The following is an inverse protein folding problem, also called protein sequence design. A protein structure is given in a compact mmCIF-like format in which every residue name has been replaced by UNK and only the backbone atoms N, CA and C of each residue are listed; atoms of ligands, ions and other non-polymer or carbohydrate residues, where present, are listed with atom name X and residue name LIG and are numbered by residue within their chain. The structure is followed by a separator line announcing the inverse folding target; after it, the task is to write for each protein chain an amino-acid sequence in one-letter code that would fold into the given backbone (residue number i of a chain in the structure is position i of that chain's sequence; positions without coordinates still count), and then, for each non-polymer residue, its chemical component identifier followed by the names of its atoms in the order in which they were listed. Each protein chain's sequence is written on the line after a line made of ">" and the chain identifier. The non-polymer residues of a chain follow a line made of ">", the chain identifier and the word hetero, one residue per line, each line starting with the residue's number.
data_IF_073969956770
#
_entry.id   IF_073969956770
#
_cell.length_a   1.000
_cell.length_b   1.000
_cell.length_c   1.000
_cell.angle_alpha   90.00
_cell.angle_beta   90.00
_cell.angle_gamma   90.00
#
_symmetry.space_group_name_H-M   'P 1'
#
loop_
_entity.id
_entity.type
_entity.pdbx_description
1 polymer ?
#
# COMPACT_ATOMS: atom_id res chain seq x y z
N UNK A 1 14.97 -0.14 8.27
CA UNK A 1 15.10 -1.44 6.96
C UNK A 1 15.60 -2.46 7.73
N UNK A 2 17.26 -2.01 7.83
CA UNK A 2 17.66 -3.21 8.31
C UNK A 2 17.56 -3.94 10.17
N UNK A 3 17.16 -4.74 10.43
CA UNK A 3 16.98 -5.60 11.36
C UNK A 3 15.53 -6.11 11.59
N UNK A 4 14.50 -6.07 11.55
CA UNK A 4 13.60 -6.14 12.07
C UNK A 4 12.80 -6.78 10.97
N UNK A 5 12.97 -6.91 9.61
CA UNK A 5 12.29 -7.68 8.67
C UNK A 5 13.27 -8.99 9.06
N UNK A 6 14.80 -9.39 8.97
CA UNK A 6 14.69 -10.48 8.65
C UNK A 6 15.08 -11.10 9.94
N UNK A 7 14.76 -10.30 10.90
CA UNK A 7 13.90 -10.93 12.12
C UNK A 7 13.03 -11.65 12.46
N UNK A 8 12.06 -11.03 11.54
CA UNK A 8 10.57 -11.20 12.33
C UNK A 8 10.35 -12.70 11.36
N UNK A 9 11.14 -12.12 9.95
CA UNK A 9 10.86 -13.55 8.98
C UNK A 9 11.97 -14.90 9.82
N UNK A 10 12.68 -14.90 10.26
CA UNK A 10 13.56 -15.53 10.90
C UNK A 10 12.83 -16.65 12.01
N UNK A 11 12.28 -15.44 13.26
CA UNK A 11 11.31 -15.64 14.17
C UNK A 11 9.84 -16.59 14.01
N UNK A 12 9.62 -16.29 12.40
CA UNK A 12 7.68 -17.13 12.27
C UNK A 12 8.37 -18.01 11.99
N UNK A 13 6.85 -19.18 12.14
CA UNK A 13 6.82 -20.26 11.48
C UNK A 13 5.82 -20.43 10.18
N UNK A 14 5.09 -19.21 9.89
CA UNK A 14 4.47 -19.22 8.83
C UNK A 14 5.19 -19.04 7.33
N UNK A 15 5.02 -19.81 6.46
CA UNK A 15 5.51 -19.15 5.01
C UNK A 15 4.38 -18.43 4.13
N UNK A 16 3.68 -18.21 4.91
CA UNK A 16 2.78 -16.70 4.15
C UNK A 16 3.26 -15.85 4.79
N UNK A 17 3.66 -15.69 5.78
CA UNK A 17 3.70 -14.21 6.53
C UNK A 17 5.83 -14.10 6.09
N UNK A 18 6.58 -15.35 5.82
CA UNK A 18 7.52 -15.33 5.39
C UNK A 18 7.95 -14.60 3.94
N UNK A 19 7.10 -14.78 2.88
CA UNK A 19 6.69 -14.80 1.73
C UNK A 19 6.06 -12.86 1.68
N UNK A 20 5.10 -12.90 2.69
CA UNK A 20 4.93 -11.06 2.82
C UNK A 20 6.09 -10.20 3.33
N UNK A 21 6.86 -11.01 4.28
CA UNK A 21 7.85 -10.22 4.65
C UNK A 21 8.49 -9.59 3.42
N UNK A 22 9.29 -10.37 2.65
CA UNK A 22 9.59 -10.29 1.22
C UNK A 22 9.38 -8.90 -0.03
N UNK A 23 8.17 -9.36 -0.15
CA UNK A 23 7.18 -9.16 -0.93
C UNK A 23 6.84 -7.63 -0.29
N UNK A 24 6.34 -7.81 1.32
CA UNK A 24 5.82 -6.04 1.38
C UNK A 24 7.49 -5.53 2.01
N UNK A 25 8.43 -5.78 2.15
CA UNK A 25 9.66 -4.99 2.28
C UNK A 25 9.74 -4.71 0.84
N UNK A 26 9.60 -5.22 -0.24
CA UNK A 26 10.24 -4.96 -1.33
C UNK A 26 9.51 -3.87 -1.42
N UNK A 27 7.83 -3.97 -1.77
CA UNK A 27 6.85 -3.21 -1.91
C UNK A 27 7.11 -1.54 -1.11
N UNK A 28 7.50 -1.87 0.27
CA UNK A 28 7.64 -0.36 0.80
C UNK A 28 9.18 -0.07 0.56
N UNK A 29 9.97 -0.53 -0.24
CA UNK A 29 11.14 0.25 -0.67
C UNK A 29 10.87 0.65 -1.79
N UNK A 30 9.99 0.20 -2.64
CA UNK A 30 9.50 0.53 -3.96
C UNK A 30 8.63 1.68 -3.53
N UNK A 31 7.59 1.99 -3.27
CA UNK A 31 6.82 3.12 -2.74
C UNK A 31 7.45 3.94 -1.94
N UNK A 32 8.62 3.96 -1.08
CA UNK A 32 9.34 4.51 -0.84
C UNK A 32 9.92 5.47 -1.42
N UNK A 33 10.79 4.86 -2.29
CA UNK A 33 11.67 5.41 -3.97
C UNK A 33 10.82 6.11 -4.14
N UNK A 34 9.39 5.51 -4.94
CA UNK A 34 8.62 5.84 -5.78
C UNK A 34 8.13 8.05 -5.06
N UNK A 35 7.60 7.50 -3.91
CA UNK A 35 7.27 8.73 -3.15
C UNK A 35 8.38 9.74 -2.73
N UNK A 36 9.88 9.45 -3.26
CA UNK A 36 11.03 9.99 -2.38
C UNK A 36 11.35 10.98 -4.23
N UNK A 37 10.95 10.28 -4.97
CA UNK A 37 11.33 10.68 -6.55
C UNK A 37 10.22 11.64 -6.79
N UNK A 38 8.72 11.42 -6.64
CA UNK A 38 7.67 12.12 -7.10
C UNK A 38 7.85 13.52 -5.86
N UNK A 39 8.49 13.52 -4.70
CA UNK A 39 8.38 14.85 -4.05
C UNK A 39 9.75 15.85 -4.41
N UNK A 40 10.92 14.72 -5.08
CA UNK A 40 12.37 15.70 -5.46
C UNK A 40 11.58 16.18 -7.05
N UNK A 41 10.72 15.26 -7.54
CA UNK A 41 10.49 16.29 -9.08
C UNK A 41 9.18 17.35 -8.47
N UNK A 42 8.33 17.04 -7.52
CA UNK A 42 7.28 18.30 -7.45
C UNK A 42 8.53 19.64 -6.84
N UNK A 43 9.43 19.63 -6.23
CA UNK A 43 10.28 20.56 -5.61
C UNK A 43 10.95 21.06 -6.58
N UNK A 44 11.43 20.21 -7.48
CA UNK A 44 12.19 20.84 -8.40
C UNK A 44 11.48 21.73 -9.61
N UNK A 45 10.06 21.28 -9.66
CA UNK A 45 9.26 22.52 -10.32
C UNK A 45 8.52 23.60 -10.34
N UNK A 46 8.69 24.17 -8.56
CA UNK A 46 8.27 25.23 -7.70
C UNK A 46 9.34 25.75 -6.75
N UNK A 47 10.46 25.78 -7.93
CA UNK A 47 11.57 26.80 -7.43
C UNK A 47 11.37 28.21 -6.27
N UNK A 48 10.40 28.49 -6.90
CA UNK A 48 9.86 29.86 -6.29
C UNK A 48 8.61 29.69 -5.25
N UNK A 49 8.13 28.22 -4.74
CA UNK A 49 6.25 28.74 -4.62
C UNK A 49 6.65 28.60 -3.08
N UNK A 50 6.14 29.43 -2.10
CA UNK A 50 5.57 29.20 -0.79
C UNK A 50 4.89 27.92 -0.06
N UNK A 51 5.24 26.99 1.04
CA UNK A 51 4.81 26.32 0.63
C UNK A 51 3.09 25.74 0.91
N UNK A 52 2.69 25.36 0.09
CA UNK A 52 1.59 24.91 -0.54
C UNK A 52 1.05 23.86 0.25
N UNK A 53 -0.52 23.56 0.63
CA UNK A 53 -0.94 22.75 1.11
C UNK A 53 -0.93 21.16 0.41
N UNK A 54 -0.80 21.58 -0.97
CA UNK A 54 -0.90 20.47 -1.68
C UNK A 54 0.33 19.21 -1.32
N UNK A 55 1.36 19.89 -0.75
CA UNK A 55 2.71 19.00 -0.64
C UNK A 55 2.79 18.61 0.90
N UNK A 56 1.82 18.77 1.44
CA UNK A 56 1.47 18.29 2.66
C UNK A 56 0.47 16.70 2.59
N UNK A 57 0.14 16.71 1.62
CA UNK A 57 -0.80 16.20 1.38
C UNK A 57 -0.23 15.08 0.63
N UNK A 58 0.85 15.16 -0.24
CA UNK A 58 1.59 14.02 -0.65
C UNK A 58 2.17 13.17 0.29
N UNK A 59 2.76 13.81 1.73
CA UNK A 59 3.40 13.04 2.60
C UNK A 59 2.10 12.28 3.19
N UNK A 60 1.06 12.67 3.90
CA UNK A 60 -0.01 11.98 3.71
C UNK A 60 -0.88 10.54 2.88
N UNK A 61 -0.62 10.71 1.64
CA UNK A 61 -0.30 10.06 0.98
C UNK A 61 0.06 8.79 0.99
N UNK A 62 1.48 9.48 0.94
CA UNK A 62 2.91 8.38 0.88
C UNK A 62 2.80 7.42 2.11
N UNK A 63 2.93 8.06 3.51
CA UNK A 63 2.34 7.38 4.62
C UNK A 63 1.35 6.78 4.51
N UNK A 64 0.19 6.96 3.97
CA UNK A 64 -1.01 6.05 3.98
C UNK A 64 -0.85 4.79 3.25
N UNK A 65 0.22 4.54 2.12
CA UNK A 65 0.59 3.57 1.75
C UNK A 65 1.94 2.88 2.02
N UNK A 66 2.76 3.71 2.66
CA UNK A 66 4.01 2.99 3.44
C UNK A 66 3.50 2.39 4.83
N UNK A 67 2.95 2.90 5.55
CA UNK A 67 3.08 2.84 6.84
C UNK A 67 1.81 1.26 6.70
N UNK A 68 0.75 0.61 6.00
CA UNK A 68 0.17 -0.21 6.41
C UNK A 68 0.89 -1.62 6.00
N UNK A 69 1.44 -1.12 4.58
CA UNK A 69 2.68 -2.09 4.07
C UNK A 69 3.71 -2.45 4.94
N UNK A 70 4.49 -1.99 5.88
CA UNK A 70 5.00 -2.37 7.03
C UNK A 70 4.34 -2.54 8.12
N UNK A 71 3.14 -2.75 8.44
CA UNK A 71 2.66 -2.12 9.81
C UNK A 71 2.60 -4.11 10.01
N UNK A 72 1.92 -5.05 9.19
CA UNK A 72 2.09 -6.68 9.37
C UNK A 72 3.74 -7.39 10.06
N UNK A 73 4.64 -6.62 9.24
CA UNK A 73 5.93 -7.23 10.09
C UNK A 73 6.16 -6.56 11.17
N UNK A 74 6.08 -5.43 11.79
CA UNK A 74 6.29 -4.48 12.93
C UNK A 74 5.55 -4.96 13.68
N UNK A 75 4.40 -5.16 13.95
CA UNK A 75 3.32 -6.22 14.69
C UNK A 75 4.02 -7.74 15.01
N UNK A 76 4.32 -8.35 14.26
CA UNK A 76 4.74 -10.04 14.62
C UNK A 76 5.94 -9.55 15.24
N UNK A 77 7.00 -8.74 14.12
CA UNK A 77 8.24 -8.72 15.46
C UNK A 77 8.11 -8.20 16.57
N UNK A 78 7.47 -7.28 16.91
CA UNK A 78 7.09 -6.69 18.43
C UNK A 78 6.55 -7.71 18.90
N UNK A 79 5.31 -9.24 18.59
CA UNK A 79 5.00 -9.74 19.43
C UNK A 79 5.86 -10.22 19.81
N UNK A 80 6.92 -11.25 18.62
CA UNK A 80 7.68 -11.96 19.07
C UNK A 80 9.11 -11.81 20.06
N UNK A 81 9.26 -10.45 20.14
CA UNK A 81 9.89 -9.66 21.27
C UNK A 81 9.55 -9.86 22.52
N UNK A 82 8.53 -9.56 22.57
CA UNK A 82 7.49 -9.55 23.93
C UNK A 82 7.55 -11.22 24.31
N UNK A 83 7.59 -11.79 23.72
CA UNK A 83 6.83 -13.29 24.16
C UNK A 83 5.57 -13.33 24.09
N UNK A 84 4.76 -12.60 23.57
CA UNK A 84 3.32 -13.16 23.44
C UNK A 84 3.03 -13.65 21.97
N UNK A 85 2.59 -15.33 22.07
CA UNK A 85 2.25 -15.65 21.18
C UNK A 85 1.18 -15.28 20.76
N UNK A 86 0.63 -14.51 19.40
CA UNK A 86 -0.82 -14.46 18.82
C UNK A 86 -1.62 -15.99 18.86
N UNK A 87 -3.21 -15.58 18.90
CA UNK A 87 -3.62 -16.91 18.51
C UNK A 87 -3.26 -17.92 17.44
N UNK A 88 -3.81 -19.01 17.26
CA UNK A 88 -3.31 -19.57 15.68
C UNK A 88 -3.94 -19.00 14.50
N UNK A 89 -3.14 -18.61 13.23
CA UNK A 89 -3.61 -18.01 12.19
C UNK A 89 -3.05 -16.63 12.38
N UNK A 90 -2.76 -15.98 13.48
CA UNK A 90 -2.56 -14.23 13.28
C UNK A 90 -1.37 -14.05 12.77
N UNK A 91 -0.22 -14.71 12.15
CA UNK A 91 0.63 -14.47 11.44
C UNK A 91 0.23 -14.56 9.83
N UNK A 92 -1.09 -15.49 9.73
CA UNK A 92 -1.32 -15.85 8.25
C UNK A 92 -2.26 -14.87 8.09
N UNK A 93 -3.17 -14.35 9.13
CA UNK A 93 -3.87 -13.18 9.06
C UNK A 93 -3.58 -11.96 8.57
N UNK A 94 -2.38 -11.30 9.68
CA UNK A 94 -1.50 -10.16 9.23
C UNK A 94 -1.00 -10.23 8.05
N UNK A 95 -0.48 -11.13 7.15
CA UNK A 95 0.10 -11.57 6.03
C UNK A 95 -0.85 -11.36 5.20
N UNK A 96 -2.44 -11.73 5.07
CA UNK A 96 -3.31 -11.73 4.23
C UNK A 96 -4.38 -10.53 4.33
N UNK A 97 -3.74 -9.52 5.10
CA UNK A 97 -4.73 -8.40 5.14
C UNK A 97 -3.26 -7.41 4.70
N UNK A 98 -1.98 -7.89 4.76
CA UNK A 98 -1.38 -6.44 3.86
C UNK A 98 -1.08 -7.06 2.58
N UNK A 99 -1.17 -8.27 2.60
CA UNK A 99 -1.50 -8.51 0.40
C UNK A 99 -2.54 -8.04 -0.20
N UNK A 100 -4.02 -8.25 0.48
CA UNK A 100 -4.84 -7.32 0.17
C UNK A 100 -4.73 -6.12 0.26
N UNK A 101 -4.24 -5.35 1.27
CA UNK A 101 -3.95 -3.96 1.04
C UNK A 101 -2.82 -3.47 0.12
N UNK A 102 -2.12 -4.33 -0.62
CA UNK A 102 -1.13 -4.29 -1.54
C UNK A 102 -1.90 -4.38 -2.96
N UNK A 103 -2.96 -5.42 -2.96
CA UNK A 103 -3.90 -5.60 -3.97
C UNK A 103 -5.12 -4.11 -4.31
N UNK A 104 -5.45 -3.36 -3.34
CA UNK A 104 -6.06 -2.67 -3.00
C UNK A 104 -5.60 -1.31 -3.28
N UNK A 105 -4.21 -1.14 -3.14
CA UNK A 105 -3.28 -0.15 -3.26
C UNK A 105 -3.46 0.00 -5.16
N UNK A 106 -3.54 -1.41 -5.97
CA UNK A 106 -3.49 -1.24 -7.11
C UNK A 106 -4.51 -0.66 -8.04
N UNK A 107 -6.08 -1.44 -7.11
CA UNK A 107 -7.42 -1.54 -7.26
C UNK A 107 -7.48 -0.22 -7.45
N UNK A 108 -7.09 0.76 -6.04
CA UNK A 108 -7.39 2.14 -6.02
C UNK A 108 -7.20 2.65 -7.23
N UNK A 109 -5.34 2.75 -7.74
CA UNK A 109 -4.97 3.24 -8.67
C UNK A 109 -6.58 2.99 -10.17
N UNK A 110 -6.38 2.09 -10.04
CA UNK A 110 -7.00 1.37 -11.44
C UNK A 110 -8.78 2.23 -11.15
N UNK A 111 -9.23 2.16 -10.03
CA UNK A 111 -10.66 3.06 -10.20
C UNK A 111 -10.78 4.85 -9.81
N UNK A 112 -9.24 5.48 -9.70
CA UNK A 112 -8.80 6.69 -10.15
C UNK A 112 -8.62 7.21 -11.13
N UNK A 113 -8.75 6.14 -11.86
CA UNK A 113 -8.12 6.44 -13.55
C UNK A 113 -9.35 7.06 -14.27
N UNK A 114 -8.82 8.46 -14.55
CA UNK A 114 -9.97 9.56 -15.41
C UNK A 114 -9.76 8.91 -16.42
N UNK A 115 -11.31 9.21 -16.96
CA UNK A 115 -11.31 8.75 -19.07
C UNK A 115 -10.47 9.86 -19.83
N UNK A 116 -9.80 10.49 -19.83
CA UNK A 116 -8.91 10.77 -20.62
C UNK A 116 -7.75 12.00 -19.20
N UNK A 117 -6.48 11.69 -19.42
CA UNK A 117 -5.21 12.39 -18.90
C UNK A 117 -4.36 12.54 -20.19
N UNK A 118 -3.25 13.61 -19.23
CA UNK A 118 -2.31 14.21 -20.07
C UNK A 118 -1.10 13.46 -20.12
N UNK A 119 -0.32 12.44 -20.82
CA UNK A 119 0.81 12.25 -21.23
C UNK A 119 1.81 12.56 -21.65
N UNK A 120 3.21 13.14 -21.57
CA UNK A 120 4.22 13.99 -22.12
C UNK A 120 3.34 14.69 -23.43
N UNK A 121 2.65 15.90 -22.59
CA UNK A 121 1.97 17.15 -23.32
C UNK A 121 0.46 16.48 -24.39
N UNK A 122 0.37 15.43 -24.53
CA UNK A 122 -0.94 14.92 -25.40
C UNK A 122 -1.88 14.34 -24.08
N UNK A 123 -3.11 14.50 -24.88
CA UNK A 123 -4.28 14.13 -24.12
C UNK A 123 -4.84 12.59 -24.62
N UNK A 124 -4.19 11.75 -23.42
CA UNK A 124 -4.83 9.86 -24.23
C UNK A 124 -5.76 9.89 -23.10
N UNK A 125 -6.78 8.60 -24.28
CA UNK A 125 -7.71 8.62 -23.04
C UNK A 125 -7.21 7.10 -22.73
N UNK A 126 -8.02 6.97 -21.24
CA UNK A 126 -8.01 5.29 -21.09
C UNK A 126 -8.27 4.18 -21.93
N UNK A 127 -7.51 3.20 -21.80
CA UNK A 127 -7.61 2.14 -22.40
C UNK A 127 -9.20 1.56 -21.96
N UNK A 128 -9.79 0.86 -22.88
CA UNK A 128 -10.75 0.00 -22.69
C UNK A 128 -10.88 -1.52 -22.18
N UNK A 129 -11.86 -1.53 -20.92
CA UNK A 129 -11.44 -2.97 -20.02
C UNK A 129 -11.24 -3.63 -21.35
N UNK A 130 -10.60 -4.83 -20.89
CA UNK A 130 -9.77 -5.58 -21.95
C UNK A 130 -9.43 -7.12 -21.16
N UNK A 131 -9.57 -8.33 -21.81
CA UNK A 131 -8.62 -9.52 -21.23
C UNK A 131 -9.47 -10.24 -20.35
N UNK A 132 -9.20 -11.57 -19.47
CA UNK A 132 -9.97 -12.22 -18.38
C UNK A 132 -10.78 -11.10 -17.19
N UNK A 133 -10.11 -9.95 -16.91
CA UNK A 133 -10.34 -9.18 -16.23
C UNK A 133 -11.19 -7.86 -16.41
N UNK A 134 -11.98 -7.95 -17.53
CA UNK A 134 -12.36 -6.71 -18.38
C UNK A 134 -13.63 -6.73 -17.40
N UNK A 135 -14.21 -7.29 -17.06
CA UNK A 135 -15.67 -7.01 -16.36
C UNK A 135 -15.36 -6.49 -14.73
N UNK A 136 -13.92 -6.70 -14.17
CA UNK A 136 -13.66 -6.11 -12.83
C UNK A 136 -13.50 -4.76 -13.18
N UNK A 137 -12.48 -4.47 -14.60
CA UNK A 137 -12.08 -3.29 -14.84
C UNK A 137 -13.06 -2.21 -15.38
N UNK A 138 -14.47 -2.62 -15.79
CA UNK A 138 -15.11 -2.47 -16.37
C UNK A 138 -15.48 -1.12 -14.91
N UNK A 139 -15.84 -2.22 -13.63
CA UNK A 139 -16.53 -1.85 -12.62
C UNK A 139 -16.05 -0.88 -11.87
N UNK A 140 -14.54 -1.02 -11.95
CA UNK A 140 -13.83 -0.23 -11.15
C UNK A 140 -13.75 1.10 -11.82
N UNK A 141 -13.88 1.12 -12.86
CA UNK A 141 -14.09 2.19 -14.22
C UNK A 141 -15.13 3.32 -13.93
N UNK A 142 -16.60 2.50 -13.18
CA UNK A 142 -17.97 3.05 -13.26
C UNK A 142 -17.47 3.95 -11.61
N UNK A 143 -16.53 3.70 -10.90
CA UNK A 143 -16.84 3.85 -9.27
C UNK A 143 -16.42 5.03 -9.43
N UNK A 144 -17.07 6.22 -8.23
CA UNK A 144 -16.77 7.50 -7.76
C UNK A 144 -15.16 7.86 -7.87
N UNK A 145 -14.80 9.01 -8.21
CA UNK A 145 -13.04 9.13 -7.86
C UNK A 145 -12.74 8.56 -6.97
N UNK A 146 -13.83 9.37 -5.58
CA UNK A 146 -12.73 8.68 -4.04
C UNK A 146 -12.53 7.65 -3.98
N UNK A 147 -13.44 6.66 -4.75
CA UNK A 147 -13.19 5.06 -4.44
C UNK A 147 -11.70 4.48 -4.59
N UNK A 148 -10.89 5.67 -5.18
CA UNK A 148 -9.55 4.95 -5.40
C UNK A 148 -8.47 5.33 -4.28
N UNK A 149 -9.33 6.23 -3.01
CA UNK A 149 -8.54 6.47 -1.91
C UNK A 149 -9.05 5.37 -0.75
N UNK A 150 -10.31 5.44 -0.96
CA UNK A 150 -11.50 4.37 0.10
C UNK A 150 -10.92 3.22 0.01
N UNK A 151 -10.86 2.97 -1.17
CA UNK A 151 -10.67 1.42 -1.66
C UNK A 151 -9.20 0.69 -0.49
N UNK A 152 -8.07 1.62 -1.00
CA UNK A 152 -6.81 1.26 0.11
C UNK A 152 -6.92 1.73 1.12
N UNK A 153 -7.77 2.81 1.90
CA UNK A 153 -8.34 3.35 2.86
C UNK A 153 -8.62 1.65 4.01
N UNK A 154 -9.65 1.55 3.25
CA UNK A 154 -10.45 0.16 3.66
C UNK A 154 -9.99 -1.30 4.23
N UNK A 155 -8.95 -1.21 3.42
CA UNK A 155 -8.14 -2.38 3.24
C UNK A 155 -6.82 -2.16 4.64
N UNK A 156 -6.50 -0.97 4.48
CA UNK A 156 -5.61 -0.56 5.93
C UNK A 156 -5.82 -0.97 7.11
N UNK A 157 -7.31 -0.57 7.32
CA UNK A 157 -7.96 -0.48 8.43
C UNK A 157 -8.07 -2.28 8.90
N UNK A 158 -8.08 -3.59 8.22
CA UNK A 158 -8.10 -4.70 8.47
C UNK A 158 -6.78 -5.22 9.21
N UNK A 159 -5.64 -4.50 8.78
CA UNK A 159 -4.81 -5.06 9.42
C UNK A 159 -4.68 -4.83 11.02
N UNK A 160 -4.84 -3.65 11.19
CA UNK A 160 -5.34 -3.26 12.56
C UNK A 160 -6.62 -4.17 13.22
N UNK A 161 -7.41 -4.41 12.46
CA UNK A 161 -8.19 -5.09 13.14
C UNK A 161 -7.93 -6.76 13.23
N UNK A 162 -7.09 -6.84 12.19
CA UNK A 162 -6.97 -8.43 12.68
C UNK A 162 -5.71 -8.54 13.41
N UNK A 163 -5.16 -8.13 13.74
CA UNK A 163 -4.00 -7.33 14.99
C UNK A 163 -5.44 -7.78 16.08
N UNK A 164 -6.01 -6.62 16.52
CA UNK A 164 -6.96 -6.70 17.75
C UNK A 164 -7.27 -7.85 18.11
N UNK A 165 -7.65 -8.71 16.96
CA UNK A 165 -8.90 -10.07 17.32
C UNK A 165 -8.24 -10.82 17.56
N UNK A 166 -6.96 -11.55 17.10
CA UNK A 166 -6.01 -12.10 16.65
C UNK A 166 -4.52 -12.32 17.61
N UNK A 167 -4.15 -11.17 18.36
CA UNK A 167 -3.85 -11.22 19.22
C UNK A 167 -3.93 -11.44 20.64
#
# INVERSE_FOLDING_TARGET
>A
MFGAFPYAARASESLTFKSYVLVGGLAAALLTLLFTLALITLFGATAQARFSIVRAFYVVVALGAVAPTITPVLLVARSRRRGTPGRPGYELGLALAGYLFLASLYLGLVAALPETFVLDGETVARPPPSGAFAPLIAVLYDLPRLSGLAIPAGAALLVPLVHYFRR
#
